data_IF_307869158500
#
_entry.id   IF_307869158500
#
_cell.length_a   1.000
_cell.length_b   1.000
_cell.length_c   1.000
_cell.angle_alpha   90.00
_cell.angle_beta   90.00
_cell.angle_gamma   90.00
#
_symmetry.space_group_name_H-M   'P 1'
#
loop_
_entity.id
_entity.type
_entity.pdbx_description
1 polymer ?
#
# COMPACT_ATOMS: atom_id res chain seq x y z
N UNK A 1 -38.36 -4.79 -16.60
CA UNK A 1 -37.92 -3.57 -15.76
C UNK A 1 -36.55 -3.93 -15.06
N UNK A 2 -35.57 -3.40 -14.92
CA UNK A 2 -34.10 -4.11 -14.47
C UNK A 2 -34.37 -3.00 -12.90
N UNK A 3 -34.71 -2.97 -12.03
CA UNK A 3 -34.51 -2.39 -11.19
C UNK A 3 -33.36 -3.04 -10.40
N UNK A 4 -32.46 -1.84 -10.03
CA UNK A 4 -31.30 -1.95 -9.10
C UNK A 4 -30.12 -1.92 -9.77
N UNK A 5 -29.55 -1.34 -11.00
CA UNK A 5 -28.36 -0.74 -11.38
C UNK A 5 -27.85 0.94 -10.63
N UNK A 6 -27.33 1.12 -10.28
CA UNK A 6 -27.13 2.64 -9.84
C UNK A 6 -27.01 3.01 -11.17
N UNK A 7 -27.76 4.00 -11.90
CA UNK A 7 -27.77 4.88 -12.75
C UNK A 7 -26.11 5.73 -12.72
N UNK A 8 -25.63 5.98 -13.45
CA UNK A 8 -24.52 7.03 -13.28
C UNK A 8 -25.03 8.35 -14.59
N UNK A 9 -25.48 9.31 -13.80
CA UNK A 9 -25.70 10.88 -14.12
C UNK A 9 -24.20 11.45 -14.76
N UNK A 10 -24.40 11.88 -16.26
CA UNK A 10 -23.24 12.55 -16.66
C UNK A 10 -23.83 13.36 -17.44
N UNK A 11 -22.77 14.81 -17.58
CA UNK A 11 -23.39 15.73 -19.23
C UNK A 11 -21.91 15.01 -20.06
N UNK A 12 -20.85 14.67 -19.70
CA UNK A 12 -20.00 14.17 -20.83
C UNK A 12 -21.06 13.44 -22.12
N UNK A 13 -20.63 13.74 -23.22
CA UNK A 13 -21.18 13.09 -24.58
C UNK A 13 -19.72 12.65 -25.36
N UNK A 14 -20.22 12.07 -26.63
CA UNK A 14 -19.13 11.86 -27.83
C UNK A 14 -17.86 11.30 -27.36
N UNK A 15 -16.93 11.57 -27.26
CA UNK A 15 -15.56 10.87 -27.35
C UNK A 15 -14.97 11.08 -25.75
N UNK A 16 -15.53 12.50 -25.50
CA UNK A 16 -15.19 12.04 -23.76
C UNK A 16 -15.63 11.11 -22.90
N UNK A 17 -17.02 10.08 -23.10
CA UNK A 17 -17.58 9.49 -22.06
C UNK A 17 -16.74 8.51 -22.91
N UNK A 18 -16.07 8.20 -24.09
CA UNK A 18 -15.20 6.93 -24.04
C UNK A 18 -13.57 7.02 -23.72
N UNK A 19 -13.06 8.13 -23.08
CA UNK A 19 -11.51 8.42 -22.63
C UNK A 19 -11.85 8.44 -21.09
N UNK A 20 -13.02 8.99 -20.64
CA UNK A 20 -13.21 8.50 -19.15
C UNK A 20 -13.10 7.14 -18.74
N UNK A 21 -12.40 6.64 -17.59
CA UNK A 21 -12.23 5.35 -17.85
C UNK A 21 -13.48 4.95 -16.07
N UNK A 22 -14.22 6.03 -15.74
CA UNK A 22 -15.47 5.78 -15.05
C UNK A 22 -16.53 5.66 -15.52
N UNK A 23 -16.68 6.01 -16.94
CA UNK A 23 -18.12 5.97 -17.94
C UNK A 23 -18.06 4.93 -19.02
N UNK A 24 -16.80 4.85 -19.09
CA UNK A 24 -16.39 4.08 -20.29
C UNK A 24 -16.76 2.30 -20.25
N UNK A 25 -17.53 1.62 -21.08
CA UNK A 25 -18.12 1.06 -21.15
C UNK A 25 -17.18 -0.32 -22.61
N UNK A 26 -16.85 0.47 -23.22
CA UNK A 26 -16.01 -0.51 -24.44
C UNK A 26 -17.35 -0.81 -25.28
N UNK A 27 -17.40 -2.09 -26.09
CA UNK A 27 -18.33 -2.71 -26.66
C UNK A 27 -19.60 -3.20 -25.84
N UNK A 28 -19.24 -2.95 -24.67
CA UNK A 28 -20.54 -3.11 -23.65
C UNK A 28 -21.52 -2.60 -23.83
N UNK A 29 -21.22 -1.06 -24.17
CA UNK A 29 -22.07 -0.07 -24.68
C UNK A 29 -23.37 -0.33 -25.32
N UNK A 30 -24.87 -0.32 -24.63
CA UNK A 30 -25.78 -0.84 -25.68
C UNK A 30 -26.10 -0.06 -26.76
N UNK A 31 -27.31 -0.06 -28.09
CA UNK A 31 -27.33 0.49 -29.30
C UNK A 31 -28.07 2.28 -28.81
N UNK A 32 -29.12 1.81 -27.57
CA UNK A 32 -29.87 2.76 -26.64
C UNK A 32 -28.44 3.75 -26.16
N UNK A 33 -27.49 3.37 -25.36
CA UNK A 33 -26.70 3.98 -24.79
C UNK A 33 -26.00 5.17 -25.69
N UNK A 34 -25.34 4.02 -27.34
CA UNK A 34 -24.55 4.39 -28.08
C UNK A 34 -25.08 5.97 -28.62
N UNK A 35 -26.80 5.42 -29.13
CA UNK A 35 -26.98 6.74 -29.25
C UNK A 35 -27.49 8.13 -28.62
N UNK A 36 -27.64 7.51 -27.69
CA UNK A 36 -28.65 8.75 -26.38
C UNK A 36 -27.11 9.70 -26.07
N UNK A 37 -25.62 8.83 -25.78
CA UNK A 37 -24.48 9.76 -25.32
C UNK A 37 -23.87 9.88 -26.66
N UNK A 38 -24.28 9.77 -27.77
CA UNK A 38 -23.61 10.52 -28.97
C UNK A 38 -22.14 9.44 -29.30
N UNK A 39 -22.57 8.68 -29.37
CA UNK A 39 -20.93 7.16 -29.51
C UNK A 39 -21.55 6.66 -30.58
N UNK A 40 -22.72 6.41 -31.08
CA UNK A 40 -22.90 5.86 -31.91
C UNK A 40 -21.98 6.21 -33.28
N UNK A 41 -21.65 5.17 -34.00
CA UNK A 41 -20.57 4.81 -35.38
C UNK A 41 -18.96 5.51 -34.55
N UNK A 42 -18.78 5.52 -33.53
CA UNK A 42 -17.67 5.72 -32.88
C UNK A 42 -16.86 4.58 -32.06
N UNK A 43 -17.81 3.18 -32.09
CA UNK A 43 -17.29 1.96 -31.74
C UNK A 43 -17.75 1.09 -33.30
N UNK A 44 -17.51 0.08 -33.06
CA UNK A 44 -17.44 -1.08 -34.10
C UNK A 44 -19.00 -1.68 -33.97
N UNK A 45 -19.84 -2.26 -34.78
CA UNK A 45 -20.91 -1.75 -35.11
C UNK A 45 -21.66 -3.75 -33.88
N UNK A 46 -20.87 -4.07 -33.26
CA UNK A 46 -21.16 -5.28 -32.32
C UNK A 46 -21.04 -4.52 -30.72
N UNK A 47 -21.75 -5.22 -30.27
CA UNK A 47 -22.33 -5.46 -28.84
C UNK A 47 -21.67 -6.42 -28.19
N UNK A 48 -20.97 -6.43 -27.40
CA UNK A 48 -19.98 -7.77 -26.08
C UNK A 48 -20.48 -7.01 -24.93
N UNK A 49 -20.99 -8.26 -24.14
CA UNK A 49 -21.18 -7.91 -22.50
C UNK A 49 -19.97 -7.83 -21.82
N UNK A 50 -20.11 -7.85 -20.88
CA UNK A 50 -18.77 -7.59 -19.90
C UNK A 50 -18.18 -8.84 -19.59
N UNK A 51 -18.77 -9.83 -19.63
CA UNK A 51 -18.24 -11.17 -19.76
C UNK A 51 -16.80 -11.46 -21.03
N UNK A 52 -17.96 -11.22 -22.22
CA UNK A 52 -17.20 -11.29 -23.48
C UNK A 52 -15.75 -10.36 -23.27
N UNK A 53 -15.63 -9.27 -22.63
CA UNK A 53 -14.97 -8.66 -22.53
C UNK A 53 -13.88 -9.00 -21.76
N UNK A 54 -14.33 -9.29 -20.58
CA UNK A 54 -13.24 -9.98 -19.60
C UNK A 54 -13.03 -11.39 -20.23
N UNK A 55 -12.86 -12.13 -20.89
CA UNK A 55 -12.53 -13.35 -21.61
C UNK A 55 -11.75 -12.64 -22.86
N UNK A 56 -11.86 -11.83 -23.42
CA UNK A 56 -10.75 -11.30 -24.27
C UNK A 56 -9.51 -10.61 -23.52
N UNK A 57 -10.14 -9.53 -22.24
CA UNK A 57 -8.53 -9.51 -21.78
C UNK A 57 -7.74 -10.71 -20.95
N UNK A 58 -8.22 -11.73 -20.65
CA UNK A 58 -7.96 -13.08 -20.41
C UNK A 58 -6.32 -13.38 -21.87
N UNK A 59 -7.42 -13.66 -22.76
CA UNK A 59 -7.00 -14.17 -23.73
C UNK A 59 -5.42 -13.51 -24.15
N UNK A 60 -5.68 -11.99 -23.70
CA UNK A 60 -4.48 -11.28 -23.94
C UNK A 60 -3.56 -11.79 -23.37
N UNK A 61 -3.72 -11.76 -21.60
CA UNK A 61 -2.89 -12.03 -20.35
C UNK A 61 -2.43 -12.95 -20.69
N UNK A 62 -2.64 -14.24 -21.38
CA UNK A 62 -2.46 -15.45 -21.08
C UNK A 62 -1.20 -15.23 -22.25
N UNK A 63 -1.17 -14.52 -23.36
CA UNK A 63 -0.34 -14.45 -24.62
C UNK A 63 1.29 -13.85 -23.89
N UNK A 64 0.95 -13.27 -22.85
CA UNK A 64 1.91 -12.10 -22.21
C UNK A 64 3.19 -13.40 -21.88
N UNK A 65 4.53 -13.13 -21.83
CA UNK A 65 5.55 -14.09 -21.19
C UNK A 65 6.17 -13.47 -20.04
N UNK A 66 5.96 -12.37 -19.79
CA UNK A 66 6.22 -11.76 -18.39
C UNK A 66 5.45 -10.87 -17.37
N UNK A 67 5.54 -11.04 -15.91
CA UNK A 67 4.31 -10.32 -15.32
C UNK A 67 4.25 -8.90 -15.66
N UNK A 68 5.82 -8.16 -16.00
CA UNK A 68 5.57 -6.69 -15.97
C UNK A 68 4.45 -6.35 -17.09
N UNK A 69 4.54 -7.19 -18.42
CA UNK A 69 4.17 -6.93 -19.48
C UNK A 69 2.47 -7.15 -18.75
N UNK A 70 2.21 -7.89 -18.32
CA UNK A 70 0.93 -8.32 -17.53
C UNK A 70 0.53 -7.44 -17.04
N UNK A 71 1.47 -6.68 -15.85
CA UNK A 71 0.79 -5.37 -15.03
C UNK A 71 0.58 -4.22 -16.30
N UNK A 72 1.83 -3.83 -16.87
CA UNK A 72 1.33 -3.12 -17.80
C UNK A 72 0.02 -3.40 -18.85
N UNK A 73 -0.51 -4.37 -19.01
CA UNK A 73 -1.89 -4.57 -19.71
C UNK A 73 -3.13 -4.36 -18.29
N UNK A 74 -2.92 -4.78 -17.44
CA UNK A 74 -4.20 -4.12 -16.37
C UNK A 74 -3.95 -2.85 -16.06
N UNK A 75 -2.98 -2.06 -15.96
CA UNK A 75 -2.96 -0.64 -15.69
C UNK A 75 -3.70 0.62 -17.07
N UNK A 76 -3.20 -0.19 -18.06
CA UNK A 76 -4.11 0.15 -19.15
C UNK A 76 -5.18 -0.14 -19.20
N UNK A 77 -5.69 -1.08 -19.09
CA UNK A 77 -7.31 -1.47 -18.85
C UNK A 77 -7.82 -1.01 -17.93
N UNK A 78 -7.21 -0.73 -16.27
CA UNK A 78 -8.07 0.47 -14.96
C UNK A 78 -8.24 1.79 -15.96
N UNK A 79 -6.93 2.03 -16.98
CA UNK A 79 -7.22 3.83 -17.51
C UNK A 79 -8.30 3.59 -18.35
N UNK A 80 -8.45 2.70 -19.17
CA UNK A 80 -9.76 2.69 -19.99
C UNK A 80 -11.16 2.24 -19.84
N UNK A 81 -11.07 1.29 -18.79
CA UNK A 81 -12.70 0.98 -18.48
C UNK A 81 -12.31 0.35 -17.18
N UNK A 82 -12.42 1.02 -16.10
CA UNK A 82 -12.01 0.81 -14.61
C UNK A 82 -13.17 -0.37 -14.54
N UNK A 83 -14.39 0.06 -14.39
CA UNK A 83 -15.29 -1.22 -13.74
C UNK A 83 -14.73 -2.92 -14.75
N UNK A 84 -14.85 -2.73 -16.08
CA UNK A 84 -13.91 -3.95 -16.70
C UNK A 84 -12.79 -4.06 -15.85
N UNK A 85 -11.66 -3.40 -15.57
CA UNK A 85 -10.86 -3.68 -15.01
C UNK A 85 -11.46 -4.53 -13.12
N UNK A 86 -11.46 -3.68 -12.50
CA UNK A 86 -12.31 -5.10 -11.12
C UNK A 86 -13.12 -5.80 -11.35
N UNK A 87 -13.49 -5.99 -12.47
CA UNK A 87 -14.44 -7.15 -12.90
C UNK A 87 -13.72 -8.34 -13.31
N UNK A 88 -12.39 -8.30 -14.02
CA UNK A 88 -11.54 -8.88 -14.47
C UNK A 88 -10.61 -9.17 -12.95
N UNK A 89 -9.80 -8.37 -11.97
CA UNK A 89 -8.91 -8.78 -11.26
C UNK A 89 -10.13 -9.54 -9.90
N UNK A 90 -11.47 -9.11 -10.30
CA UNK A 90 -12.78 -10.31 -9.43
C UNK A 90 -12.94 -11.35 -9.83
N UNK A 91 -12.34 -11.51 -10.78
CA UNK A 91 -12.95 -12.94 -11.84
C UNK A 91 -12.13 -14.36 -11.30
N UNK A 92 -11.06 -13.96 -10.63
CA UNK A 92 -9.39 -15.05 -10.27
C UNK A 92 -8.35 -14.23 -9.33
N UNK A 93 -9.17 -13.18 -8.30
CA UNK A 93 -8.45 -12.40 -7.35
C UNK A 93 -6.92 -13.12 -7.26
N UNK A 94 -7.16 -14.59 -6.95
CA UNK A 94 -5.37 -14.92 -6.46
C UNK A 94 -4.50 -15.00 -7.90
N UNK A 95 -5.07 -15.31 -9.06
CA UNK A 95 -4.63 -14.57 -10.20
C UNK A 95 -3.80 -13.39 -10.33
N UNK A 96 -4.50 -12.58 -10.22
CA UNK A 96 -4.52 -11.14 -10.59
C UNK A 96 -3.30 -10.07 -9.63
N UNK A 97 -3.91 -10.90 -8.02
CA UNK A 97 -3.15 -10.06 -7.01
C UNK A 97 -1.74 -9.78 -7.51
N UNK A 98 -1.12 -10.97 -7.68
CA UNK A 98 0.65 -10.66 -7.38
C UNK A 98 1.09 -10.82 -8.60
N UNK A 99 -0.10 -9.91 -9.60
CA UNK A 99 0.35 -8.68 -10.52
C UNK A 99 0.22 -7.35 -10.66
N UNK A 100 -1.11 -6.81 -10.21
CA UNK A 100 -1.14 -5.64 -9.26
C UNK A 100 -0.62 -5.36 -8.27
N UNK A 101 -0.37 -5.95 -7.54
CA UNK A 101 0.53 -5.89 -6.15
C UNK A 101 2.16 -6.85 -5.87
N UNK A 102 2.18 -7.52 -5.09
CA UNK A 102 3.02 -7.70 -4.49
C UNK A 102 2.98 -9.40 -5.35
N UNK A 103 4.28 -9.86 -6.46
CA UNK A 103 5.40 -8.93 -5.72
C UNK A 103 6.21 -8.10 -7.18
N UNK A 104 4.67 -8.17 -8.47
CA UNK A 104 5.42 -7.70 -9.86
C UNK A 104 5.26 -5.87 -9.79
N UNK A 105 4.37 -5.33 -8.44
CA UNK A 105 4.81 -4.38 -8.16
C UNK A 105 5.75 -3.36 -8.15
N UNK A 106 6.13 -4.35 -7.27
CA UNK A 106 7.94 -3.92 -6.83
C UNK A 106 8.88 -3.81 -8.08
N UNK A 107 8.55 -4.66 -8.91
CA UNK A 107 9.18 -4.63 -10.54
C UNK A 107 9.05 -3.38 -11.04
N UNK A 108 7.70 -3.38 -10.77
CA UNK A 108 7.59 -2.09 -11.54
C UNK A 108 7.80 -0.68 -11.12
N UNK A 109 7.53 -0.62 -10.45
CA UNK A 109 8.64 0.65 -9.16
C UNK A 109 9.82 0.93 -9.52
N UNK A 110 10.57 -0.48 -9.85
CA UNK A 110 12.13 -0.31 -10.80
C UNK A 110 11.91 0.21 -11.74
N UNK A 111 11.05 -0.26 -12.71
CA UNK A 111 10.98 0.54 -13.58
C UNK A 111 10.01 1.95 -14.21
N UNK A 112 9.68 2.17 -13.37
CA UNK A 112 8.51 2.93 -13.59
C UNK A 112 8.42 4.18 -14.60
N UNK A 113 9.84 4.63 -14.48
CA UNK A 113 9.98 5.81 -15.72
C UNK A 113 9.63 4.96 -16.87
N UNK A 114 10.10 3.70 -17.19
CA UNK A 114 9.95 3.25 -18.62
C UNK A 114 8.22 2.94 -19.38
N UNK A 115 8.23 2.73 -17.74
CA UNK A 115 6.61 1.85 -17.65
C UNK A 115 5.50 2.89 -17.73
N UNK A 116 5.83 4.70 -17.11
CA UNK A 116 5.49 5.54 -17.15
C UNK A 116 4.52 5.73 -18.66
N UNK A 117 3.20 5.74 -18.56
CA UNK A 117 2.28 5.90 -19.51
C UNK A 117 1.10 7.12 -19.00
N UNK A 118 0.40 6.88 -19.06
CA UNK A 118 -1.16 7.41 -18.30
C UNK A 118 -0.70 7.97 -16.23
N UNK A 119 -0.55 8.92 -15.97
CA UNK A 119 -0.93 9.30 -14.73
C UNK A 119 -1.58 9.21 -13.96
N UNK A 120 -1.52 8.21 -12.71
CA UNK A 120 -2.46 7.75 -11.52
C UNK A 120 -1.86 8.51 -10.59
N UNK A 121 -2.23 9.01 -9.65
CA UNK A 121 -2.46 9.79 -8.07
C UNK A 121 -1.98 10.94 -8.54
N UNK A 122 -1.28 11.82 -6.97
CA UNK A 122 -1.13 13.08 -7.17
C UNK A 122 0.12 12.71 -6.50
N UNK A 123 1.12 13.53 -6.86
CA UNK A 123 2.80 13.93 -6.77
C UNK A 123 2.73 15.23 -6.05
N UNK A 124 2.98 15.36 -4.85
CA UNK A 124 3.45 16.57 -4.22
C UNK A 124 4.97 16.43 -3.67
N UNK A 125 5.61 17.59 -4.16
CA UNK A 125 7.08 17.70 -3.79
C UNK A 125 7.13 18.48 -2.73
N UNK A 126 9.12 18.34 -2.15
CA UNK A 126 9.39 19.12 -1.56
C UNK A 126 9.45 20.73 -1.54
N UNK A 127 8.99 20.69 -2.80
CA UNK A 127 8.95 22.43 -3.39
C UNK A 127 7.26 22.83 -3.57
N UNK A 128 6.74 22.47 -3.12
CA UNK A 128 5.21 22.48 -2.92
C UNK A 128 4.68 22.77 -1.74
N UNK A 129 5.66 23.16 -0.67
CA UNK A 129 5.60 23.31 0.59
C UNK A 129 4.98 25.14 0.45
N UNK A 130 3.55 25.50 0.85
CA UNK A 130 3.05 26.26 0.88
C UNK A 130 1.57 26.20 -0.13
N UNK A 131 1.48 25.00 -0.91
CA UNK A 131 0.75 25.27 -2.22
C UNK A 131 -0.19 23.69 -2.11
N UNK A 132 -0.33 22.74 -1.26
CA UNK A 132 -0.16 21.42 -1.17
C UNK A 132 -1.93 21.43 -1.29
N UNK A 133 -2.66 22.62 -0.25
CA UNK A 133 -4.03 22.66 -0.49
C UNK A 133 -4.58 23.08 -2.15
N UNK A 134 -3.49 23.65 -2.58
CA UNK A 134 -4.04 24.60 -3.98
C UNK A 134 -4.25 22.98 -5.27
N UNK A 135 -3.12 22.41 -4.75
CA UNK A 135 -2.76 20.72 -5.39
C UNK A 135 -3.73 19.77 -5.55
N UNK A 136 -4.36 19.71 -4.29
CA UNK A 136 -5.74 18.78 -3.77
C UNK A 136 -6.71 19.70 -4.74
N UNK A 137 -6.75 21.13 -5.13
CA UNK A 137 -8.02 21.17 -5.71
C UNK A 137 -7.98 20.79 -7.64
N UNK A 138 -6.61 20.11 -8.04
CA UNK A 138 -6.62 19.92 -9.48
C UNK A 138 -6.87 18.07 -9.20
N UNK A 139 -7.33 17.61 -8.04
CA UNK A 139 -7.69 16.10 -8.30
C UNK A 139 -9.25 15.97 -8.10
N UNK A 140 -9.88 15.31 -9.79
CA UNK A 140 -11.38 16.04 -10.13
C UNK A 140 -12.19 15.11 -8.87
N UNK A 141 -12.06 14.49 -8.03
CA UNK A 141 -13.03 13.94 -6.84
C UNK A 141 -12.95 14.81 -5.90
N UNK A 142 -13.99 15.38 -5.11
CA UNK A 142 -14.57 16.06 -4.62
C UNK A 142 -14.64 15.43 -3.18
N UNK A 143 -14.80 14.32 -3.27
CA UNK A 143 -15.29 13.13 -2.50
C UNK A 143 -14.50 12.03 -1.90
N UNK A 144 -12.98 12.38 -1.32
CA UNK A 144 -12.21 11.08 -1.22
C UNK A 144 -12.74 11.07 0.32
N UNK A 145 -12.04 9.56 0.39
CA UNK A 145 -12.31 8.71 1.47
C UNK A 145 -11.18 8.14 2.08
N UNK A 146 -10.46 7.36 1.09
CA UNK A 146 -9.04 6.80 1.41
C UNK A 146 -7.69 7.32 0.43
N UNK A 147 -7.02 7.59 1.26
CA UNK A 147 -5.77 8.10 0.89
C UNK A 147 -4.57 6.94 0.91
N UNK A 148 -3.87 6.40 0.21
CA UNK A 148 -2.37 6.01 1.00
C UNK A 148 -1.58 6.32 0.15
N UNK A 149 -0.17 6.95 0.70
CA UNK A 149 0.42 7.67 0.66
C UNK A 149 1.85 7.42 0.83
N UNK A 150 3.34 7.71 0.39
CA UNK A 150 4.06 7.08 0.22
C UNK A 150 5.24 8.17 -0.18
N UNK A 151 6.45 7.83 0.63
CA UNK A 151 7.74 8.61 0.41
C UNK A 151 8.48 8.08 -0.71
N UNK A 152 8.54 6.97 -0.74
CA UNK A 152 9.16 5.91 -1.76
C UNK A 152 10.18 5.28 -1.27
N UNK A 153 10.99 5.51 -0.23
CA UNK A 153 11.97 5.48 0.74
C UNK A 153 11.82 3.86 1.08
N UNK A 154 11.33 3.14 1.61
CA UNK A 154 11.64 1.68 1.67
C UNK A 154 10.51 0.78 1.11
N UNK A 155 10.42 1.01 -0.17
CA UNK A 155 9.72 0.22 -1.20
C UNK A 155 9.78 -1.54 -0.80
N UNK A 156 9.31 -2.39 -0.13
CA UNK A 156 9.43 -3.28 0.17
C UNK A 156 10.70 -3.82 0.77
N UNK A 157 11.07 -4.98 -0.35
CA UNK A 157 12.48 -4.74 0.16
C UNK A 157 13.95 -4.51 -0.87
N UNK A 158 13.17 -3.55 -1.71
CA UNK A 158 13.84 -2.90 -2.71
C UNK A 158 14.63 -1.86 -2.36
N UNK A 159 14.14 -1.50 -1.28
CA UNK A 159 14.65 0.20 -0.53
C UNK A 159 14.02 2.01 -0.99
N UNK A 160 14.99 2.54 -1.38
CA UNK A 160 14.42 3.82 -1.76
C UNK A 160 14.24 3.94 -3.53
N UNK A 161 13.21 3.80 -3.93
CA UNK A 161 12.68 4.38 -5.39
C UNK A 161 12.14 5.86 -5.39
N UNK A 162 12.61 6.50 -4.42
CA UNK A 162 12.06 8.12 -4.92
C UNK A 162 10.79 7.92 -5.32
N UNK A 163 10.43 8.91 -6.27
CA UNK A 163 8.98 9.02 -7.12
C UNK A 163 8.62 8.32 -7.93
N UNK A 164 9.58 6.92 -8.24
CA UNK A 164 9.23 5.77 -8.79
C UNK A 164 8.01 4.90 -7.94
N UNK A 165 8.22 5.04 -6.87
CA UNK A 165 7.40 4.43 -5.42
C UNK A 165 6.21 4.07 -6.01
N UNK A 166 5.56 5.20 -6.65
CA UNK A 166 4.00 5.70 -6.93
C UNK A 166 3.20 4.80 -7.24
N UNK A 167 3.83 3.46 -7.96
CA UNK A 167 3.05 2.01 -7.90
C UNK A 167 2.40 1.24 -6.72
N UNK A 168 3.09 1.80 -5.45
CA UNK A 168 2.79 1.19 -4.56
C UNK A 168 1.34 1.44 -4.22
N UNK A 169 1.08 2.64 -3.56
CA UNK A 169 -0.16 3.65 -3.54
C UNK A 169 -1.25 3.35 -4.36
N UNK A 170 -0.81 2.87 -5.63
CA UNK A 170 -2.06 2.96 -7.04
C UNK A 170 -2.24 1.10 -6.73
N UNK A 171 -1.59 0.52 -6.80
CA UNK A 171 -2.09 -1.23 -6.49
C UNK A 171 -2.30 -1.61 -5.04
N UNK A 172 -1.80 -1.09 -4.19
CA UNK A 172 -2.53 -0.76 -2.47
C UNK A 172 -4.33 -0.43 -3.05
N UNK A 173 -4.66 0.68 -3.61
CA UNK A 173 -5.87 1.41 -3.58
C UNK A 173 -6.57 0.01 -4.95
N UNK A 174 -6.37 -0.21 -5.38
CA UNK A 174 -6.54 -1.08 -6.30
C UNK A 174 -7.08 -2.38 -5.49
N UNK A 175 -6.58 -2.68 -4.57
CA UNK A 175 -6.95 -3.72 -3.46
C UNK A 175 -7.97 -3.38 -2.98
N UNK A 176 -7.57 -2.14 -1.86
CA UNK A 176 -9.21 -1.57 -1.43
C UNK A 176 -10.21 -1.60 -2.06
N UNK A 177 -10.41 -1.55 -3.37
CA UNK A 177 -11.75 -1.76 -3.96
C UNK A 177 -11.57 -3.54 -4.47
N UNK A 178 -11.08 -3.73 -5.14
CA UNK A 178 -11.18 -5.41 -5.31
C UNK A 178 -11.54 -6.22 -4.30
N UNK A 179 -11.12 -5.98 -2.76
CA UNK A 179 -11.10 -6.99 -1.87
C UNK A 179 -11.90 -6.47 -0.74
N UNK A 180 -12.06 -5.05 -0.52
CA UNK A 180 -12.51 -4.49 0.39
C UNK A 180 -13.71 -3.57 -0.07
N UNK A 181 -14.43 -3.66 -1.37
CA UNK A 181 -15.57 -2.84 -1.80
C UNK A 181 -14.95 -1.57 -1.55
N UNK A 182 -14.22 -0.84 -1.29
CA UNK A 182 -14.07 0.93 -1.57
C UNK A 182 -14.41 1.24 -3.08
N UNK A 183 -15.09 2.14 -3.00
CA UNK A 183 -15.19 2.87 -4.06
C UNK A 183 -13.92 3.60 -4.94
N UNK A 184 -13.70 3.04 -6.24
CA UNK A 184 -12.51 3.53 -6.63
C UNK A 184 -12.29 5.49 -6.62
N UNK A 185 -13.62 5.97 -6.74
CA UNK A 185 -13.50 7.05 -7.06
C UNK A 185 -13.61 8.27 -5.65
N UNK A 186 -13.70 7.35 -5.03
CA UNK A 186 -13.20 7.61 -3.37
C UNK A 186 -11.63 7.17 -2.76
N UNK A 187 -11.28 6.82 -3.36
CA UNK A 187 -9.66 6.82 -3.86
C UNK A 187 -8.64 7.96 -4.41
N UNK A 188 -7.41 8.08 -3.33
CA UNK A 188 -6.68 9.08 -3.94
C UNK A 188 -5.18 8.62 -4.08
N UNK A 189 -4.11 7.80 -4.49
CA UNK A 189 -3.07 7.44 -4.56
C UNK A 189 -1.97 8.67 -4.59
N UNK A 190 -1.35 8.83 -3.40
CA UNK A 190 -0.38 10.32 -3.08
C UNK A 190 1.10 9.57 -3.24
N UNK A 191 2.23 10.16 -3.85
CA UNK A 191 3.47 10.47 -3.74
C UNK A 191 3.89 11.57 -3.44
N UNK A 192 4.89 11.64 -1.90
CA UNK A 192 5.38 12.86 -1.67
C UNK A 192 7.27 12.66 -1.66
N UNK A 193 7.85 13.62 -2.80
CA UNK A 193 8.54 13.27 -3.47
C UNK A 193 9.28 14.63 -2.98
N UNK A 194 10.07 13.75 -1.62
CA UNK A 194 11.67 14.94 -1.39
C UNK A 194 12.72 14.84 -1.56
N UNK A 195 13.26 13.90 -2.81
CA UNK A 195 14.49 13.43 -3.44
C UNK A 195 14.46 12.00 -2.57
N UNK A 196 15.72 11.72 -3.62
CA UNK A 196 15.58 10.44 -2.90
C UNK A 196 17.43 9.95 -3.06
N UNK A 197 17.46 8.97 -2.10
CA UNK A 197 18.84 8.77 -1.77
C UNK A 197 19.60 7.75 -2.64
N UNK A 198 18.96 6.96 -3.82
CA UNK A 198 19.22 5.98 -4.94
C UNK A 198 19.99 6.67 -5.70
N UNK A 199 21.48 6.59 -5.44
CA UNK A 199 22.51 6.87 -6.86
C UNK A 199 22.65 6.15 -8.13
N UNK A 200 21.90 5.55 -8.53
CA UNK A 200 21.37 4.96 -9.76
C UNK A 200 20.22 5.50 -10.25
N UNK A 201 19.17 6.01 -9.38
CA UNK A 201 17.86 6.91 -9.69
C UNK A 201 18.58 8.78 -9.88
N UNK A 202 19.33 8.60 -9.31
CA UNK A 202 19.50 10.34 -9.40
C UNK A 202 20.91 10.13 -10.77
N UNK A 203 21.35 9.13 -11.33
CA UNK A 203 21.98 9.49 -12.68
C UNK A 203 21.03 8.71 -13.96
N UNK A 204 20.10 8.27 -13.82
CA UNK A 204 19.00 7.99 -14.82
C UNK A 204 18.49 8.77 -15.33
N UNK A 205 18.90 9.34 -16.74
CA UNK A 205 18.01 10.40 -17.41
C UNK A 205 16.52 10.10 -17.26
N UNK A 206 15.70 9.00 -17.39
CA UNK A 206 14.80 8.78 -17.34
C UNK A 206 13.71 8.59 -15.75
N UNK A 207 14.84 8.90 -14.89
CA UNK A 207 13.85 9.26 -13.34
C UNK A 207 12.84 10.47 -13.31
N UNK A 208 12.19 10.25 -13.21
CA UNK A 208 10.83 11.14 -12.95
C UNK A 208 10.66 11.91 -12.32
N UNK A 209 11.59 12.22 -10.91
CA UNK A 209 11.33 12.41 -9.66
C UNK A 209 12.42 13.68 -9.11
N UNK A 210 12.41 14.34 -7.96
CA UNK A 210 13.78 15.15 -7.98
C UNK A 210 14.78 14.64 -8.07
N UNK A 211 15.97 15.20 -8.76
CA UNK A 211 17.31 14.77 -9.00
C UNK A 211 18.03 15.33 -8.05
N UNK A 212 18.20 15.39 -6.60
CA UNK A 212 18.73 15.30 -5.40
C UNK A 212 18.46 14.53 -4.10
N UNK A 213 18.88 14.26 -3.33
CA UNK A 213 19.45 13.42 -2.27
C UNK A 213 18.08 13.51 -0.99
N UNK A 214 17.30 12.96 -0.34
CA UNK A 214 16.19 13.36 0.51
C UNK A 214 16.79 14.76 0.99
N UNK A 215 15.76 15.18 0.99
CA UNK A 215 15.46 16.43 2.90
C UNK A 215 15.06 15.69 3.71
N UNK A 216 15.88 15.98 4.62
CA UNK A 216 15.70 15.44 6.43
C UNK A 216 15.10 16.69 7.04
N UNK A 217 14.81 16.18 8.03
CA UNK A 217 14.97 17.12 9.56
C UNK A 217 13.33 17.86 9.49
N UNK A 218 13.49 18.84 9.91
CA UNK A 218 12.04 20.37 9.88
C UNK A 218 11.65 20.65 8.82
N UNK A 219 12.26 20.59 7.53
CA UNK A 219 11.85 20.86 6.20
C UNK A 219 10.94 19.18 5.58
N UNK A 220 10.94 18.51 5.70
CA UNK A 220 10.41 17.15 5.78
C UNK A 220 8.90 17.02 6.76
N UNK A 221 9.27 17.31 8.23
CA UNK A 221 8.52 17.35 8.82
C UNK A 221 7.57 18.71 8.58
N UNK A 222 7.13 20.18 8.32
CA UNK A 222 6.65 20.56 7.98
C UNK A 222 5.83 20.38 6.57
N UNK A 223 6.38 19.94 5.51
CA UNK A 223 6.26 19.19 4.59
C UNK A 223 4.46 17.97 4.53
N UNK A 224 5.06 17.10 5.62
CA UNK A 224 4.06 16.11 6.01
C UNK A 224 3.08 16.55 6.87
N UNK A 225 3.22 17.63 8.03
CA UNK A 225 2.37 18.49 8.51
C UNK A 225 1.44 19.49 7.80
N UNK A 226 1.68 20.01 6.83
CA UNK A 226 0.86 20.94 6.08
C UNK A 226 0.22 19.78 5.02
N UNK A 227 0.70 18.74 4.80
CA UNK A 227 0.16 17.61 3.75
C UNK A 227 -1.34 17.00 4.65
N UNK A 228 -1.13 16.67 5.77
CA UNK A 228 -1.60 16.18 6.86
C UNK A 228 -3.28 17.10 7.04
N UNK A 229 -2.72 18.61 7.47
CA UNK A 229 -3.81 19.57 7.52
C UNK A 229 -4.64 20.39 6.20
N UNK A 230 -3.79 20.33 4.89
CA UNK A 230 -5.04 20.38 3.60
C UNK A 230 -5.40 19.12 3.17
N UNK A 231 -5.43 17.82 3.67
CA UNK A 231 -6.12 17.18 3.17
C UNK A 231 -7.50 16.95 3.80
N UNK A 232 -7.01 16.91 5.15
CA UNK A 232 -8.31 17.16 6.48
C UNK A 232 -9.44 18.42 5.86
N UNK A 233 -8.28 19.37 5.74
CA UNK A 233 -9.17 20.59 5.50
C UNK A 233 -10.19 20.41 4.66
N UNK A 234 -9.77 19.65 3.23
CA UNK A 234 -10.46 19.49 1.88
C UNK A 234 -11.23 18.40 1.79
N UNK A 235 -11.13 16.95 2.67
CA UNK A 235 -11.64 15.81 2.61
C UNK A 235 -12.32 15.49 3.88
N UNK A 236 -12.00 16.26 4.90
CA UNK A 236 -12.69 16.00 6.47
C UNK A 236 -11.71 15.25 7.27
N UNK A 237 -12.07 15.08 8.64
CA UNK A 237 -10.93 14.68 9.52
C UNK A 237 -11.91 12.82 9.38
N UNK A 238 -12.54 12.05 8.58
CA UNK A 238 -13.46 11.00 8.52
C UNK A 238 -12.31 10.57 7.16
N UNK A 239 -11.35 11.14 6.38
CA UNK A 239 -10.94 10.46 5.48
C UNK A 239 -9.27 10.30 5.91
N UNK A 240 -9.70 8.85 5.92
CA UNK A 240 -8.41 7.77 5.93
C UNK A 240 -7.34 8.13 5.39
N UNK A 241 -5.97 8.18 6.21
CA UNK A 241 -4.96 8.07 5.78
C UNK A 241 -4.20 6.64 5.96
N UNK A 242 -3.93 6.46 5.04
CA UNK A 242 -2.93 5.29 5.18
C UNK A 242 -1.30 5.46 4.73
N UNK A 243 -0.43 5.46 5.73
CA UNK A 243 1.35 5.58 5.05
C UNK A 243 1.78 4.06 5.12
N UNK A 244 2.42 4.09 4.23
CA UNK A 244 2.71 2.82 3.34
C UNK A 244 4.45 3.41 2.98
N UNK A 245 5.18 1.74 2.98
CA UNK A 245 6.77 2.00 2.26
C UNK A 245 7.58 2.87 3.00
N UNK A 246 7.32 3.65 3.99
CA UNK A 246 8.38 4.67 4.77
C UNK A 246 9.57 3.96 5.20
N UNK A 247 10.77 4.59 5.54
CA UNK A 247 11.52 4.13 6.06
C UNK A 247 11.38 3.88 7.73
N UNK A 248 12.00 2.89 8.41
CA UNK A 248 12.03 2.74 9.80
C UNK A 248 11.38 3.67 10.91
N UNK A 249 12.73 4.31 10.62
CA UNK A 249 12.28 5.86 11.69
C UNK A 249 11.38 6.36 11.21
N UNK A 250 10.97 6.99 10.38
CA UNK A 250 9.88 7.86 9.44
C UNK A 250 8.49 7.17 10.00
N UNK A 251 8.24 5.91 9.86
CA UNK A 251 6.92 5.38 10.05
C UNK A 251 6.68 5.45 11.16
N UNK A 252 7.62 4.58 11.97
CA UNK A 252 6.98 4.69 13.89
C UNK A 252 6.69 6.76 13.84
N UNK A 253 7.77 7.37 13.78
CA UNK A 253 7.91 8.57 14.43
C UNK A 253 6.50 9.40 13.68
N UNK A 254 6.40 9.47 12.55
CA UNK A 254 4.58 9.87 11.53
C UNK A 254 2.87 8.93 11.94
N UNK A 255 3.70 7.56 12.45
CA UNK A 255 2.80 7.00 12.98
C UNK A 255 2.07 7.73 14.81
N UNK A 256 3.29 7.37 15.41
CA UNK A 256 3.00 8.20 16.90
C UNK A 256 2.44 9.73 16.75
N UNK A 257 2.93 10.30 15.95
CA UNK A 257 2.61 11.65 15.83
C UNK A 257 1.55 12.09 15.20
N UNK A 258 0.49 11.63 14.48
CA UNK A 258 -0.74 11.51 13.47
C UNK A 258 -1.77 10.87 14.55
N UNK A 259 -1.37 9.46 15.10
CA UNK A 259 -2.44 8.88 15.15
C UNK A 259 -3.49 8.50 15.96
N UNK A 260 -3.71 9.37 16.57
CA UNK A 260 -4.24 10.62 17.77
C UNK A 260 -4.75 11.92 17.43
N UNK A 261 -4.88 12.31 16.04
CA UNK A 261 -5.45 13.72 15.67
C UNK A 261 -6.04 13.27 14.46
N UNK A 262 -5.96 12.34 13.65
CA UNK A 262 -6.25 12.18 12.26
C UNK A 262 -6.62 10.68 11.81
N UNK A 263 -7.28 10.51 11.36
CA UNK A 263 -8.03 8.57 10.83
C UNK A 263 -6.88 8.39 9.84
N UNK A 264 -5.60 7.89 10.38
CA UNK A 264 -4.29 7.38 10.24
C UNK A 264 -3.94 6.43 10.54
N UNK A 265 -3.33 5.17 9.99
CA UNK A 265 -2.39 4.12 10.24
C UNK A 265 -1.19 4.05 9.49
N UNK A 266 -0.59 2.93 9.52
CA UNK A 266 0.30 2.50 8.28
C UNK A 266 0.00 1.04 8.86
N UNK A 267 0.17 0.38 6.93
CA UNK A 267 -0.33 -1.28 6.84
C UNK A 267 1.09 -1.60 7.38
N UNK A 268 2.41 -1.55 7.44
CA UNK A 268 3.88 -2.26 7.13
C UNK A 268 3.81 -2.60 8.65
N UNK A 269 3.14 -1.74 9.72
CA UNK A 269 3.58 -1.97 11.00
C UNK A 269 1.98 -2.71 11.89
N UNK A 270 0.75 -1.96 11.15
CA UNK A 270 0.02 -2.06 11.66
C UNK A 270 -0.58 -3.18 11.39
N UNK A 271 -0.86 -3.74 10.04
CA UNK A 271 -1.23 -4.29 9.02
C UNK A 271 -0.95 -5.83 9.02
N UNK A 272 0.40 -5.68 9.19
CA UNK A 272 1.33 -6.86 9.20
C UNK A 272 1.27 -7.50 10.59
N UNK A 273 1.29 -6.52 11.44
CA UNK A 273 0.69 -7.18 13.00
C UNK A 273 -0.03 -7.88 13.19
N UNK A 274 -1.65 -7.08 12.66
CA UNK A 274 -3.00 -7.70 12.50
C UNK A 274 -3.33 -9.00 11.84
N UNK A 275 -2.42 -9.41 10.64
CA UNK A 275 -2.48 -10.55 9.75
C UNK A 275 -1.54 -11.60 10.79
N UNK A 276 -0.27 -11.48 11.29
CA UNK A 276 0.63 -12.27 11.96
C UNK A 276 -0.26 -12.79 13.07
N UNK A 277 -0.84 -11.71 13.94
CA UNK A 277 -1.85 -12.23 15.52
C UNK A 277 -2.77 -13.23 14.98
N UNK A 278 -3.51 -12.27 13.78
CA UNK A 278 -4.44 -13.76 13.18
C UNK A 278 -4.35 -15.03 12.63
N UNK A 279 -3.19 -15.21 12.38
CA UNK A 279 -2.35 -16.29 12.49
C UNK A 279 -1.81 -17.33 13.28
N UNK A 280 -1.19 -16.41 14.14
CA UNK A 280 -1.14 -17.06 15.71
C UNK A 280 -2.53 -17.58 16.43
N UNK A 281 -3.30 -16.83 16.24
CA UNK A 281 -4.70 -17.05 16.66
C UNK A 281 -4.92 -17.71 16.32
N UNK A 282 -5.03 -18.28 14.98
CA UNK A 282 -5.28 -19.52 14.05
C UNK A 282 -4.61 -20.72 14.62
N UNK A 283 -3.27 -20.21 14.85
CA UNK A 283 -2.55 -21.80 15.16
C UNK A 283 -2.67 -22.39 16.67
N UNK A 284 -3.03 -21.55 17.20
CA UNK A 284 -3.46 -21.92 19.08
C UNK A 284 -5.10 -22.43 18.97
N UNK A 285 -5.72 -22.63 17.79
CA UNK A 285 -6.73 -23.16 17.79
C UNK A 285 -6.36 -25.03 17.42
N UNK A 286 -5.38 -25.42 16.90
CA UNK A 286 -4.08 -26.43 16.57
C UNK A 286 -3.87 -26.97 17.78
N UNK A 287 -2.74 -26.19 18.04
CA UNK A 287 -2.06 -26.50 19.25
C UNK A 287 -2.84 -26.62 20.98
N UNK A 288 -3.96 -25.68 20.80
CA UNK A 288 -5.01 -25.77 21.72
C UNK A 288 -4.35 -25.15 23.36
N UNK A 289 -3.33 -24.50 23.15
CA UNK A 289 -2.84 -23.61 24.44
C UNK A 289 -2.85 -22.21 23.69
N UNK A 290 -2.83 -21.53 24.83
CA UNK A 290 -2.73 -20.00 25.09
C UNK A 290 -1.77 -19.28 24.19
N UNK A 291 -2.31 -18.35 24.03
CA UNK A 291 -0.83 -17.11 23.30
C UNK A 291 0.02 -16.92 24.98
N UNK A 292 -0.25 -16.47 26.09
CA UNK A 292 0.35 -16.33 27.01
C UNK A 292 1.41 -17.22 27.30
N UNK A 293 1.35 -18.63 27.08
CA UNK A 293 2.08 -19.81 27.20
C UNK A 293 3.17 -19.97 26.13
N UNK A 294 3.21 -19.43 25.46
CA UNK A 294 4.13 -19.07 24.51
C UNK A 294 5.47 -17.89 24.85
N UNK A 295 6.70 -19.22 24.06
CA UNK A 295 7.84 -17.90 23.96
C UNK A 295 8.06 -17.80 22.62
N UNK A 296 8.24 -16.32 21.64
CA UNK A 296 7.79 -15.42 20.71
C UNK A 296 9.44 -15.15 20.06
N UNK A 297 9.99 -15.90 19.12
CA UNK A 297 11.06 -15.35 18.96
C UNK A 297 11.50 -15.04 17.28
N UNK A 298 11.57 -13.59 17.05
CA UNK A 298 11.71 -12.67 15.73
C UNK A 298 12.91 -12.81 14.83
N UNK A 299 13.14 -13.58 14.04
CA UNK A 299 14.34 -13.08 13.33
C UNK A 299 14.26 -11.85 12.30
N UNK A 300 14.24 -10.52 12.59
CA UNK A 300 14.60 -9.48 12.32
C UNK A 300 13.49 -7.83 13.03
N UNK A 301 13.64 -6.96 13.35
CA UNK A 301 13.75 -6.54 14.45
C UNK A 301 13.39 -4.90 13.60
N UNK A 302 12.54 -4.63 12.74
CA UNK A 302 12.57 -3.78 11.63
C UNK A 302 10.77 -3.19 12.01
N UNK A 303 10.27 -2.43 11.11
CA UNK A 303 8.61 -2.04 11.31
C UNK A 303 7.71 -3.13 11.95
N UNK A 304 7.51 -4.03 10.94
CA UNK A 304 7.01 -5.69 10.67
C UNK A 304 6.98 -6.31 11.95
N UNK A 305 8.33 -6.62 12.22
CA UNK A 305 8.64 -7.42 13.62
C UNK A 305 8.40 -6.84 14.95
N UNK A 306 8.62 -5.28 15.07
CA UNK A 306 8.01 -4.30 16.02
C UNK A 306 6.47 -4.22 16.46
N UNK A 307 6.23 -4.14 15.53
CA UNK A 307 4.53 -4.11 15.11
C UNK A 307 4.20 -5.44 15.58
N UNK A 308 4.03 -6.63 14.90
CA UNK A 308 3.64 -8.01 15.45
C UNK A 308 3.87 -7.92 17.07
N UNK A 309 5.36 -8.08 17.56
CA UNK A 309 5.63 -7.95 18.82
C UNK A 309 4.38 -7.27 20.12
N UNK A 310 4.59 -5.78 19.58
CA UNK A 310 3.63 -5.29 20.09
C UNK A 310 1.99 -5.55 20.09
N UNK A 311 1.92 -6.23 18.83
CA UNK A 311 -0.15 -6.40 19.20
C UNK A 311 0.01 -7.82 19.87
N UNK A 312 0.72 -8.78 19.54
CA UNK A 312 1.20 -9.97 20.32
C UNK A 312 1.33 -9.83 22.31
N UNK A 313 1.89 -8.60 22.36
CA UNK A 313 1.89 -8.02 24.02
C UNK A 313 0.08 -8.16 24.74
N UNK A 314 -0.52 -7.23 23.53
CA UNK A 314 -1.55 -6.08 23.48
C UNK A 314 -2.41 -7.65 23.65
N UNK A 315 -2.37 -8.56 22.68
CA UNK A 315 -3.13 -9.71 22.48
C UNK A 315 -2.98 -10.80 24.00
N UNK A 316 -2.06 -10.98 24.41
CA UNK A 316 -1.24 -11.72 25.53
C UNK A 316 -2.04 -10.82 27.14
N UNK A 317 -1.71 -9.62 27.01
CA UNK A 317 -2.51 -8.54 27.96
C UNK A 317 -4.25 -9.11 28.08
N UNK A 318 -4.54 -8.99 26.81
CA UNK A 318 -5.99 -9.11 26.97
C UNK A 318 -6.78 -10.70 27.18
N UNK A 319 -5.59 -11.66 27.28
CA UNK A 319 -5.89 -13.16 28.07
C UNK A 319 -5.11 -12.81 29.56
N UNK A 320 -5.31 -11.80 30.10
CA UNK A 320 -4.82 -11.64 31.70
C UNK A 320 -3.30 -11.56 32.46
N UNK A 321 -2.38 -11.77 31.76
CA UNK A 321 -0.91 -11.42 31.71
C UNK A 321 -0.77 -9.81 32.17
N UNK A 322 0.21 -9.44 32.31
CA UNK A 322 0.60 -8.15 32.84
C UNK A 322 1.54 -7.57 31.36
N UNK A 323 1.75 -6.59 30.95
CA UNK A 323 2.30 -5.76 30.45
C UNK A 323 3.88 -6.46 30.47
N UNK A 324 4.46 -6.38 31.28
CA UNK A 324 6.00 -6.93 31.79
C UNK A 324 5.98 -8.22 31.54
N UNK A 325 5.08 -9.07 32.11
CA UNK A 325 5.14 -10.55 31.84
C UNK A 325 4.93 -11.02 30.63
N UNK A 326 4.13 -10.34 29.26
CA UNK A 326 3.85 -10.67 27.85
C UNK A 326 5.57 -9.94 27.59
N UNK A 327 5.97 -8.80 27.55
CA UNK A 327 7.37 -8.50 26.72
C UNK A 327 8.71 -9.62 27.11
N UNK A 328 8.75 -10.20 28.53
CA UNK A 328 9.48 -10.91 28.75
C UNK A 328 9.64 -12.25 27.98
N UNK A 329 8.10 -12.48 27.13
CA UNK A 329 8.19 -13.40 26.41
C UNK A 329 8.80 -13.36 25.22
N UNK A 330 8.88 -12.18 24.38
CA UNK A 330 9.16 -12.01 23.33
C UNK A 330 10.51 -11.16 23.28
N UNK A 331 11.18 -12.29 22.34
CA UNK A 331 12.69 -11.74 21.60
C UNK A 331 12.63 -11.50 20.33
N UNK A 332 13.83 -10.40 20.01
CA UNK A 332 14.47 -10.33 18.88
C UNK A 332 15.76 -10.39 18.20
N UNK A 333 15.63 -10.15 16.97
CA UNK A 333 17.44 -10.87 16.17
C UNK A 333 16.74 -9.57 15.11
N UNK A 334 18.57 -9.06 14.94
CA UNK A 334 18.48 -7.89 14.22
C UNK A 334 20.13 -8.40 13.37
N UNK A 335 20.55 -7.66 12.39
CA UNK A 335 21.75 -8.04 11.75
C UNK A 335 23.04 -7.90 12.57
N UNK A 336 22.72 -7.49 13.94
CA UNK A 336 23.95 -7.61 14.61
C UNK A 336 23.83 -8.46 15.68
N UNK A 337 22.94 -9.36 15.82
CA UNK A 337 22.15 -10.53 16.67
C UNK A 337 21.15 -10.13 17.71
N UNK A 338 20.86 -10.98 18.81
CA UNK A 338 19.88 -10.57 19.61
C UNK A 338 19.47 -9.25 20.35
N UNK A 339 18.49 -8.95 20.61
CA UNK A 339 18.05 -8.04 21.11
C UNK A 339 18.40 -8.02 23.19
N UNK A 340 19.30 -7.30 23.17
CA UNK A 340 19.69 -7.85 24.60
C UNK A 340 20.34 -6.21 25.58
N UNK A 341 20.17 -6.48 26.91
CA UNK A 341 20.39 -5.33 27.55
C UNK A 341 22.07 -4.76 27.39
N UNK A 342 22.28 -3.34 27.53
CA UNK A 342 23.39 -3.05 27.16
C UNK A 342 24.16 -2.95 25.87
N UNK A 343 23.62 -3.94 24.66
CA UNK A 343 23.93 -4.13 23.00
C UNK A 343 24.21 -2.99 23.16
N UNK A 344 25.27 -2.22 22.45
CA UNK A 344 24.97 -0.82 21.65
C UNK A 344 23.73 -0.98 20.08
N UNK A 345 23.88 0.44 19.91
CA UNK A 345 23.04 0.50 18.57
C UNK A 345 21.40 0.02 18.64
N UNK A 346 21.10 0.54 20.14
CA UNK A 346 19.46 0.09 19.83
C UNK A 346 18.79 1.02 19.97
N UNK A 347 17.62 1.52 18.88
CA UNK A 347 16.88 2.18 18.85
C UNK A 347 15.62 1.90 20.24
N UNK A 348 14.96 2.89 20.62
CA UNK A 348 14.15 3.44 21.41
C UNK A 348 13.12 2.29 21.63
N UNK A 349 12.75 1.87 20.57
CA UNK A 349 11.75 1.00 20.46
C UNK A 349 12.29 -0.29 20.67
N UNK A 350 13.22 -0.74 20.14
CA UNK A 350 14.03 -2.01 20.38
C UNK A 350 14.47 -1.95 22.09
N UNK A 351 14.68 -1.43 22.33
CA UNK A 351 15.22 -1.05 24.25
C UNK A 351 14.11 -2.19 25.25
N UNK A 352 12.74 -1.78 24.41
CA UNK A 352 11.82 -2.34 25.46
C UNK A 352 11.94 -3.79 25.36
N UNK A 353 12.39 -4.46 24.20
CA UNK A 353 12.95 -5.99 24.49
C UNK A 353 13.96 -6.27 24.21
N UNK A 354 14.62 -5.34 24.96
CA UNK A 354 16.31 -5.39 25.66
C UNK A 354 16.02 -6.31 26.73
N UNK A 355 16.25 -7.45 26.68
CA UNK A 355 16.42 -8.49 28.14
C UNK A 355 17.53 -8.33 28.53
N UNK A 356 18.05 -9.12 30.15
CA UNK A 356 19.33 -9.56 30.42
C UNK A 356 19.43 -10.63 30.03
N UNK A 357 20.86 -10.59 29.46
CA UNK A 357 21.31 -11.81 28.19
C UNK A 357 22.80 -11.96 27.91
N UNK A 358 22.66 -12.94 27.59
CA UNK A 358 24.45 -12.93 26.87
C UNK A 358 24.00 -12.34 25.12
N UNK A 359 25.02 -11.61 24.82
CA UNK A 359 24.80 -11.00 23.55
C UNK A 359 25.14 -12.43 22.58
N UNK A 360 24.15 -12.93 21.54
CA UNK A 360 24.12 -13.72 20.91
C UNK A 360 24.07 -13.67 18.82
N UNK A 361 24.79 -14.06 18.26
CA UNK A 361 24.60 -13.70 16.41
C UNK A 361 24.32 -14.73 15.93
N UNK A 362 24.66 -15.92 16.03
CA UNK A 362 23.52 -17.19 15.26
C UNK A 362 22.24 -17.57 15.74
N UNK A 363 21.30 -17.03 14.76
CA UNK A 363 20.10 -17.09 15.12
C UNK A 363 19.99 -19.23 15.46
N UNK A 364 20.82 -19.71 15.05
CA UNK A 364 20.69 -21.43 14.99
C UNK A 364 21.05 -21.83 16.87
N UNK A 365 22.34 -20.66 17.55
CA UNK A 365 22.39 -20.67 18.84
C UNK A 365 21.65 -20.27 19.65
N UNK A 366 20.87 -19.04 19.28
CA UNK A 366 19.62 -18.22 19.82
C UNK A 366 18.84 -19.37 19.57
N UNK A 367 17.86 -19.76 18.62
CA UNK A 367 17.09 -20.57 19.26
C UNK A 367 17.38 -22.22 19.74
N UNK A 368 18.83 -22.59 20.03
CA UNK A 368 18.92 -23.38 20.84
C UNK A 368 18.98 -23.02 22.41
N UNK A 369 19.23 -21.77 22.58
CA UNK A 369 19.43 -21.17 23.98
C UNK A 369 17.69 -20.73 24.58
N UNK A 370 17.32 -19.78 23.77
CA UNK A 370 15.83 -18.99 23.76
C UNK A 370 14.59 -20.52 23.87
N UNK A 371 15.14 -21.65 23.17
CA UNK A 371 13.94 -22.61 23.37
C UNK A 371 12.42 -21.80 22.59
N UNK A 372 12.30 -21.15 21.79
CA UNK A 372 11.14 -19.99 21.24
C UNK A 372 10.02 -21.41 20.96
N UNK A 373 8.56 -21.29 21.30
CA UNK A 373 7.77 -22.22 20.61
C UNK A 373 7.13 -21.30 19.92
N UNK A 374 7.70 -20.09 19.11
CA UNK A 374 7.06 -19.83 17.98
C UNK A 374 8.44 -19.14 17.29
N UNK A 375 8.76 -18.84 16.32
CA UNK A 375 9.40 -18.50 15.35
C UNK A 375 8.82 -17.79 14.40
N UNK A 376 9.37 -16.19 14.30
CA UNK A 376 8.57 -15.11 13.20
C UNK A 376 9.77 -14.76 12.25
N UNK A 377 10.19 -15.18 11.17
CA UNK A 377 10.60 -14.44 10.13
C UNK A 377 10.43 -13.41 9.22
#
# INVERSE_FOLDING_TARGET
>A
RDAGRPLQLTMKRGYEVLRDPHLNKGMAFTLEERQQLNIHGLLPPCFLGQDAQVYTILKNFERLTCDLDRYILLMSLQDRNEKLFYKVLASDIERFMPIVYTPTVGLACQQYGLAFRRPRGLFISIHDRGHIATMLKSWPESNIKAIVVTDGERILGLGDLGCYGMGIPVGKLALYTACGGVKPYECLPVMLDVGTDNETLLKDPLYIGLRHKRIRGQAYDDLLDEFMEAVTSRYGMNCLIQFEDFANANAFRLLHKYRNKYCTFNDDIQGTASVAVAGLLAALRITKNRLSDHTVLFQGAGEAALGIANLVIMAMEKEGISKEAATKRIWLVDSKGLIVKGRASLTHEKQRFAHEHAEMKNLEDIVKDIKPSVLIG
#
